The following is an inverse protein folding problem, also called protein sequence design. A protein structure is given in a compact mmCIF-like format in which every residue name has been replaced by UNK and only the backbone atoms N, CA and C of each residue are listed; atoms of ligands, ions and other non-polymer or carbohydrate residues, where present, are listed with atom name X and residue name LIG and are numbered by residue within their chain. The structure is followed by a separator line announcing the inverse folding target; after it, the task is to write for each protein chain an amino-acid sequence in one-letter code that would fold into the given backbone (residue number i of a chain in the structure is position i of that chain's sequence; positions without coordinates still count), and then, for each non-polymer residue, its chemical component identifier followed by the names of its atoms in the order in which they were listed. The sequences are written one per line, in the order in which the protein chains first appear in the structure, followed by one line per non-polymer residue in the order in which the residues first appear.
data_IF_935843208103
#
_entry.id   IF_935843208103
#
_cell.length_a   1.000
_cell.length_b   1.000
_cell.length_c   1.000
_cell.angle_alpha   90.00
_cell.angle_beta   90.00
_cell.angle_gamma   90.00
#
_symmetry.space_group_name_H-M   'P 1'
#
loop_
_entity.id
_entity.type
_entity.pdbx_description
1 polymer ?
#
# COMPACT_ATOMS: atom_id res chain seq x y z
N UNK A 1 5.39 -8.07 16.93
CA UNK A 1 4.55 -7.49 15.67
C UNK A 1 5.29 -7.18 14.51
N UNK A 2 4.10 -8.18 13.55
CA UNK A 2 4.97 -8.11 12.28
C UNK A 2 4.95 -6.95 11.48
N UNK A 3 6.21 -6.48 11.23
CA UNK A 3 6.47 -4.81 10.33
C UNK A 3 6.26 -4.68 9.47
N UNK A 4 5.18 -4.86 9.13
CA UNK A 4 4.32 -4.74 8.24
C UNK A 4 4.59 -3.24 7.94
N UNK A 5 4.93 -2.53 6.47
CA UNK A 5 4.72 -1.28 5.93
C UNK A 5 4.31 -0.89 4.83
N UNK A 6 3.03 -0.05 4.49
CA UNK A 6 2.50 -0.08 3.51
C UNK A 6 2.68 1.65 2.86
N UNK A 7 2.89 2.08 1.71
CA UNK A 7 3.76 3.15 1.28
C UNK A 7 2.41 3.17 -0.22
N UNK A 8 2.17 4.34 0.52
CA UNK A 8 0.95 4.98 -1.00
C UNK A 8 1.72 6.03 -2.09
N UNK A 9 1.40 5.94 -3.18
CA UNK A 9 1.76 7.08 -4.07
C UNK A 9 0.51 7.27 -4.90
N UNK A 10 0.31 8.62 -5.06
CA UNK A 10 -0.71 9.51 -6.23
C UNK A 10 0.14 10.03 -7.91
N UNK A 11 -0.14 9.11 -8.94
CA UNK A 11 0.56 9.57 -10.18
C UNK A 11 -0.42 10.28 -10.57
N UNK A 12 -0.32 11.63 -10.36
CA UNK A 12 -1.66 12.72 -10.51
C UNK A 12 -1.67 13.10 -11.96
N UNK A 13 -0.33 12.88 -12.83
CA UNK A 13 -0.67 12.78 -14.33
C UNK A 13 -1.30 11.74 -15.16
N UNK A 14 -1.76 10.74 -14.34
CA UNK A 14 -2.33 9.17 -14.92
C UNK A 14 -3.60 8.95 -14.21
N UNK A 15 -3.82 9.79 -13.14
CA UNK A 15 -4.97 9.53 -12.26
C UNK A 15 -4.46 8.03 -11.46
N UNK A 16 -3.88 7.68 -11.08
CA UNK A 16 -3.58 6.04 -10.45
C UNK A 16 -3.32 6.50 -9.17
N UNK A 17 -3.37 5.27 -8.39
CA UNK A 17 -2.71 4.84 -6.99
C UNK A 17 -2.19 3.91 -7.18
N UNK A 18 -1.19 3.84 -6.61
CA UNK A 18 0.12 2.77 -6.17
C UNK A 18 0.22 2.52 -4.28
N UNK A 19 -0.44 1.32 -3.82
CA UNK A 19 0.20 0.70 -2.84
C UNK A 19 1.37 -0.33 -3.02
N UNK A 20 2.13 0.00 -1.89
CA UNK A 20 3.56 -1.04 -2.16
C UNK A 20 3.55 -1.26 -0.44
N UNK A 21 3.40 -2.76 -0.55
CA UNK A 21 3.19 -3.60 0.70
C UNK A 21 4.92 -4.06 0.98
N UNK A 22 5.63 -3.51 2.49
CA UNK A 22 7.19 -4.01 2.30
C UNK A 22 6.70 -5.08 3.67
N UNK A 23 7.13 -6.41 3.56
CA UNK A 23 7.57 -6.81 4.75
C UNK A 23 8.68 -7.31 5.15
N UNK A 24 8.98 -6.88 6.56
CA UNK A 24 10.57 -6.69 7.02
C UNK A 24 10.69 -7.84 7.76
N UNK A 25 10.88 -8.84 7.03
CA UNK A 25 11.66 -10.13 7.54
C UNK A 25 12.43 -10.16 8.18
N UNK A 26 13.16 -9.13 8.47
CA UNK A 26 14.35 -8.71 9.71
C UNK A 26 14.36 -9.31 10.79
N UNK A 27 14.65 -10.74 10.87
CA UNK A 27 15.22 -10.80 12.28
C UNK A 27 16.37 -12.32 12.16
N UNK A 28 16.53 -13.01 11.13
CA UNK A 28 17.32 -13.92 11.29
C UNK A 28 18.15 -14.08 9.86
N UNK A 29 17.62 -14.21 8.68
CA UNK A 29 18.62 -14.18 7.35
C UNK A 29 19.61 -13.20 7.18
N UNK A 30 20.62 -13.50 6.96
CA UNK A 30 22.20 -13.06 6.59
C UNK A 30 22.57 -13.12 5.19
N UNK A 31 21.16 -12.15 4.67
CA UNK A 31 21.18 -12.21 2.83
C UNK A 31 20.88 -10.72 2.81
N UNK A 32 22.03 -9.97 2.25
CA UNK A 32 21.77 -8.35 2.28
C UNK A 32 20.29 -7.75 1.53
N UNK A 33 20.00 -6.31 1.68
CA UNK A 33 18.42 -5.55 1.98
C UNK A 33 18.58 -5.78 0.26
N UNK A 34 19.27 -6.05 -0.59
CA UNK A 34 19.15 -6.04 -1.71
C UNK A 34 17.98 -7.07 -3.01
N UNK A 35 17.29 -7.39 -2.07
CA UNK A 35 16.30 -8.45 -2.81
C UNK A 35 14.88 -8.62 -2.32
N UNK A 36 14.39 -7.32 -1.71
CA UNK A 36 13.01 -7.34 -0.89
C UNK A 36 12.34 -6.43 -1.95
N UNK A 37 11.69 -7.11 -3.13
CA UNK A 37 10.67 -6.47 -3.48
C UNK A 37 9.45 -6.05 -2.80
N UNK A 38 8.52 -5.39 -2.85
CA UNK A 38 7.16 -5.28 -2.43
C UNK A 38 6.11 -5.70 -3.02
N UNK A 39 4.86 -6.15 -2.37
CA UNK A 39 3.82 -6.62 -2.83
C UNK A 39 2.99 -5.18 -3.60
N UNK A 40 2.97 -5.20 -5.01
CA UNK A 40 2.69 -3.86 -5.42
C UNK A 40 0.77 -3.76 -6.09
N UNK A 41 0.59 -2.95 -5.37
CA UNK A 41 -0.79 -2.81 -6.64
C UNK A 41 -1.27 -1.61 -6.72
N UNK A 42 -1.57 -1.52 -8.25
CA UNK A 42 -1.95 -0.17 -9.23
C UNK A 42 -3.28 -0.18 -9.36
N UNK A 43 -4.27 0.85 -9.53
CA UNK A 43 -5.15 1.11 -10.27
C UNK A 43 -5.55 2.40 -10.27
N UNK A 44 -6.36 2.76 -11.04
CA UNK A 44 -7.49 4.02 -11.14
C UNK A 44 -8.40 4.18 -10.58
N UNK A 45 -8.63 3.46 -9.36
CA UNK A 45 -9.76 3.71 -8.26
C UNK A 45 -9.16 2.89 -7.23
N UNK A 46 -9.84 3.51 -5.90
CA UNK A 46 -9.59 2.37 -4.78
C UNK A 46 -10.15 1.35 -4.48
N UNK A 47 -12.02 1.00 -5.47
CA UNK A 47 -12.67 -0.21 -5.30
C UNK A 47 -11.62 -1.00 -6.23
N UNK A 48 -10.71 -0.72 -7.37
CA UNK A 48 -9.55 -1.86 -8.02
C UNK A 48 -9.04 -2.19 -7.23
N UNK A 49 -7.98 -0.99 -6.64
CA UNK A 49 -6.85 -1.54 -5.80
C UNK A 49 -7.54 -2.55 -4.14
N UNK A 50 -8.58 -2.14 -4.00
CA UNK A 50 -9.33 -3.29 -2.81
C UNK A 50 -9.74 -4.80 -3.26
N UNK A 51 -10.11 -4.61 -4.22
CA UNK A 51 -10.20 -5.89 -4.89
C UNK A 51 -9.24 -6.60 -5.21
N UNK A 52 -8.01 -5.87 -5.78
CA UNK A 52 -7.09 -6.54 -5.81
C UNK A 52 -6.45 -7.01 -4.89
N UNK A 53 -6.60 -6.11 -4.33
CA UNK A 53 -6.24 -6.44 -2.39
C UNK A 53 -6.64 -7.48 -1.69
N UNK A 54 -7.53 -7.95 -1.79
CA UNK A 54 -8.80 -8.66 -1.33
C UNK A 54 -8.37 -10.28 -1.69
N UNK A 55 -7.62 -10.14 -3.07
CA UNK A 55 -7.53 -11.45 -3.97
C UNK A 55 -6.17 -12.07 -3.33
N UNK A 56 -5.27 -11.14 -2.98
CA UNK A 56 -3.94 -11.38 -2.65
C UNK A 56 -3.62 -11.67 -1.19
N UNK A 57 -3.36 -12.84 -1.14
CA UNK A 57 -2.90 -13.94 0.56
C UNK A 57 -2.19 -12.84 1.35
N UNK A 58 -1.83 -11.46 1.19
CA UNK A 58 -1.23 -10.45 2.23
C UNK A 58 -2.26 -9.91 2.94
N UNK A 59 -3.43 -9.96 2.54
CA UNK A 59 -4.18 -9.80 3.42
C UNK A 59 -4.29 -10.46 4.91
N UNK A 60 -4.22 -11.64 4.67
CA UNK A 60 -4.53 -12.68 5.79
C UNK A 60 -3.10 -12.40 6.66
N UNK A 61 -2.16 -11.52 6.19
CA UNK A 61 -1.17 -11.33 7.24
C UNK A 61 -1.23 -9.83 8.29
N UNK A 62 -2.38 -9.07 7.44
CA UNK A 62 -2.67 -8.06 8.11
C UNK A 62 -3.36 -8.03 9.60
N UNK A 63 -3.05 -7.11 10.63
CA UNK A 63 -4.15 -6.92 11.58
C UNK A 63 -5.15 -6.17 10.64
N UNK A 64 -5.87 -6.18 12.20
CA UNK A 64 -6.86 -5.11 12.12
C UNK A 64 -6.57 -3.16 11.91
N UNK A 65 -5.70 -3.33 12.34
CA UNK A 65 -5.25 -1.99 12.59
C UNK A 65 -4.49 -1.59 11.42
N UNK A 66 -3.56 -2.37 10.86
CA UNK A 66 -3.51 -1.85 9.52
C UNK A 66 -4.06 -1.77 8.13
N UNK A 67 -5.18 -2.51 8.40
CA UNK A 67 -6.27 -3.04 7.27
C UNK A 67 -6.73 -1.13 7.24
N UNK A 68 -7.28 -1.22 8.50
CA UNK A 68 -8.03 0.31 8.47
C UNK A 68 -6.89 1.51 8.72
N UNK A 69 -6.35 1.36 8.57
CA UNK A 69 -4.68 2.25 8.51
C UNK A 69 -4.85 2.28 7.03
N UNK A 70 -4.60 1.70 6.06
CA UNK A 70 -4.54 1.47 4.79
C UNK A 70 -5.77 2.09 4.18
N UNK A 71 -6.94 1.82 4.53
CA UNK A 71 -8.25 2.37 3.84
C UNK A 71 -7.79 3.76 4.22
N UNK A 72 -7.90 4.34 5.62
CA UNK A 72 -8.12 6.19 5.96
C UNK A 72 -7.20 6.35 4.38
N UNK A 73 -5.94 5.68 4.29
CA UNK A 73 -4.90 6.39 3.97
C UNK A 73 -5.46 6.19 2.03
N UNK A 74 -5.75 4.98 2.03
CA UNK A 74 -6.36 5.20 0.41
C UNK A 74 -7.56 5.96 -0.02
N UNK A 75 -8.57 5.69 1.17
CA UNK A 75 -9.32 7.22 0.94
C UNK A 75 -9.05 8.42 0.90
N UNK A 76 -7.72 8.93 1.55
CA UNK A 76 -6.72 10.46 1.47
C UNK A 76 -6.68 10.42 0.06
N UNK A 77 -5.82 9.32 -0.86
CA UNK A 77 -5.58 9.05 -1.75
C UNK A 77 -6.50 9.56 -2.96
N UNK A 78 -7.42 8.65 -2.91
CA UNK A 78 -8.24 9.25 -3.88
C UNK A 78 -8.61 10.46 -3.82
N UNK A 79 -9.20 11.33 -2.46
CA UNK A 79 -9.67 12.30 -2.39
C UNK A 79 -8.99 13.68 -3.04
N UNK A 80 -6.95 13.25 -2.91
CA UNK A 80 -6.17 14.29 -3.79
C UNK A 80 -6.14 13.67 -4.97
N UNK A 81 -6.41 12.63 -5.80
CA UNK A 81 -6.54 12.48 -6.84
C UNK A 81 -7.55 13.33 -7.75
N UNK A 82 -8.50 12.66 -7.18
CA UNK A 82 -9.94 13.86 -7.52
C UNK A 82 -9.84 15.31 -7.33
N UNK A 83 -9.35 15.49 -6.55
CA UNK A 83 -8.93 16.99 -6.44
C UNK A 83 -7.95 17.75 -6.73
N UNK A 84 -7.06 16.74 -7.51
CA UNK A 84 -5.94 17.41 -8.20
C UNK A 84 -4.64 17.68 -7.07
N UNK A 85 -4.87 17.76 -5.78
CA UNK A 85 -3.75 17.92 -4.71
C UNK A 85 -2.92 16.87 -4.87
N UNK A 86 -2.16 17.66 -3.62
CA UNK A 86 -1.02 16.45 -3.39
C UNK A 86 -1.66 15.41 -2.31
N UNK A 87 -0.71 14.53 -2.17
CA UNK A 87 -1.54 13.57 -1.54
C UNK A 87 0.14 13.02 -0.35
N UNK A 88 -0.24 13.10 1.02
CA UNK A 88 0.82 13.14 1.93
C UNK A 88 0.49 11.95 2.78
N UNK A 89 1.13 11.12 2.62
CA UNK A 89 1.05 9.47 4.09
C UNK A 89 2.02 10.16 5.15
N UNK A 90 0.72 10.28 6.20
CA UNK A 90 0.87 9.98 7.69
C UNK A 90 0.80 9.02 8.43
#
# INVERSE_FOLDING_TARGET
MRNIYCVIKVINHKKNIELYCFFNYIKESRYSFTDFYPVCFTGYSIDLILYLFSLHPFINLLSVQHALYIGKELLKAEMACFSQQLYIQE
#
